data_IF_838167624021
#
_entry.id   IF_838167624021
#
_cell.length_a   1.000
_cell.length_b   1.000
_cell.length_c   1.000
_cell.angle_alpha   90.00
_cell.angle_beta   90.00
_cell.angle_gamma   90.00
#
_symmetry.space_group_name_H-M   'P 1'
#
loop_
_entity.id
_entity.type
_entity.pdbx_description
1 polymer ?
#
# COMPACT_ATOMS: atom_id res chain seq x y z
N UNK A 1 -6.83 16.76 3.14
CA UNK A 1 -7.01 16.61 4.40
C UNK A 1 -5.71 16.50 5.66
N UNK A 2 -5.15 15.34 5.55
CA UNK A 2 -3.57 15.04 6.68
C UNK A 2 -2.63 15.95 5.98
N UNK A 3 -2.17 16.81 5.16
CA UNK A 3 -1.78 17.55 4.89
C UNK A 3 -1.74 18.89 6.03
N UNK A 4 -2.75 18.99 6.91
CA UNK A 4 -2.50 19.77 8.00
C UNK A 4 -2.19 19.29 9.55
N UNK A 5 -1.17 19.31 9.53
CA UNK A 5 -0.40 18.91 11.15
C UNK A 5 -1.17 18.84 12.51
N UNK A 6 -2.36 19.51 11.93
CA UNK A 6 -2.82 19.84 13.66
C UNK A 6 -4.05 19.08 13.57
N UNK A 7 -4.97 18.43 12.01
CA UNK A 7 -5.83 17.83 11.66
C UNK A 7 -5.54 15.82 11.82
N UNK A 8 -4.05 16.03 11.07
CA UNK A 8 -3.30 14.63 11.30
C UNK A 8 -3.15 14.03 12.75
N UNK A 9 -2.71 15.10 14.17
CA UNK A 9 -2.50 14.98 15.44
C UNK A 9 -3.91 14.27 15.79
N UNK A 10 -5.10 14.94 15.52
CA UNK A 10 -6.23 14.75 15.44
C UNK A 10 -6.91 13.18 15.21
N UNK A 11 -6.56 13.13 14.28
CA UNK A 11 -6.73 11.61 13.90
C UNK A 11 -6.07 10.63 14.17
N UNK A 12 -4.50 10.95 14.40
CA UNK A 12 -3.72 9.91 14.98
C UNK A 12 -4.71 9.46 16.80
N UNK A 13 -4.93 10.62 17.39
CA UNK A 13 -5.40 10.37 18.76
C UNK A 13 -6.36 9.59 19.09
N UNK A 14 -7.27 9.96 17.73
CA UNK A 14 -8.71 9.09 17.71
C UNK A 14 -7.99 7.61 17.63
N UNK A 15 -7.22 7.44 16.58
CA UNK A 15 -7.29 6.20 16.32
C UNK A 15 -6.57 4.90 17.70
N UNK A 16 -5.61 5.62 18.07
CA UNK A 16 -4.70 5.31 19.24
C UNK A 16 -6.08 5.31 20.16
N UNK A 17 -6.97 6.00 20.37
CA UNK A 17 -8.04 5.70 21.47
C UNK A 17 -9.18 4.43 21.40
N UNK A 18 -9.68 4.47 19.76
CA UNK A 18 -10.15 3.07 19.72
C UNK A 18 -9.57 2.26 19.79
N UNK A 19 -7.88 1.90 19.32
CA UNK A 19 -6.88 0.58 19.82
C UNK A 19 -7.46 0.34 21.37
N UNK A 20 -7.05 1.13 21.92
CA UNK A 20 -6.80 1.06 23.67
C UNK A 20 -8.17 0.45 23.84
N UNK A 21 -9.35 0.90 23.44
CA UNK A 21 -10.69 0.17 23.90
C UNK A 21 -10.70 -1.05 23.28
N UNK A 22 -9.69 -1.44 21.99
CA UNK A 22 -10.29 -2.86 21.57
C UNK A 22 -11.03 -2.76 20.42
N UNK A 23 -11.56 -1.28 19.82
CA UNK A 23 -11.87 -1.25 18.49
C UNK A 23 -10.71 -1.28 17.40
N UNK A 24 -11.53 -1.91 16.00
CA UNK A 24 -11.17 -1.82 14.91
C UNK A 24 -11.42 -0.51 14.55
N UNK A 25 -11.00 0.22 13.99
CA UNK A 25 -11.06 1.64 13.07
C UNK A 25 -11.48 1.50 11.65
N UNK A 26 -12.78 1.66 10.86
CA UNK A 26 -13.00 1.81 10.03
C UNK A 26 -12.63 3.68 9.22
N UNK A 27 -11.92 3.49 8.02
CA UNK A 27 -11.59 4.66 7.77
C UNK A 27 -11.90 4.83 6.43
N UNK A 28 -12.23 6.09 5.71
CA UNK A 28 -12.48 5.98 4.55
C UNK A 28 -12.41 7.65 4.27
N UNK A 29 -12.38 8.28 2.76
CA UNK A 29 -12.94 9.31 2.26
C UNK A 29 -14.02 9.47 2.55
N UNK A 30 -14.32 11.20 2.80
CA UNK A 30 -15.84 11.08 2.90
C UNK A 30 -15.78 11.87 1.72
N UNK A 31 -16.45 11.12 0.65
CA UNK A 31 -17.15 10.74 -0.41
C UNK A 31 -18.18 12.59 -1.04
N UNK A 32 -18.63 13.03 0.38
CA UNK A 32 -19.88 14.26 0.35
C UNK A 32 -18.66 15.76 0.01
N UNK A 33 -17.48 15.60 0.29
CA UNK A 33 -16.65 16.56 -0.20
C UNK A 33 -15.57 16.69 -1.31
N UNK A 34 -15.37 15.49 -1.87
CA UNK A 34 -14.81 14.93 -2.47
C UNK A 34 -15.23 15.23 -4.27
N UNK A 35 -14.84 15.91 -4.79
CA UNK A 35 -15.13 16.17 -6.72
C UNK A 35 -14.64 14.76 -7.30
N UNK A 36 -15.47 14.30 -7.98
CA UNK A 36 -15.34 13.27 -9.08
C UNK A 36 -13.89 12.96 -9.86
N UNK A 37 -13.48 14.08 -10.56
CA UNK A 37 -12.23 14.19 -10.58
C UNK A 37 -11.02 13.50 -9.83
N UNK A 38 -10.85 13.59 -8.55
CA UNK A 38 -10.14 13.06 -7.51
C UNK A 38 -10.68 11.56 -6.95
N UNK A 39 -11.26 10.59 -7.16
CA UNK A 39 -11.76 9.32 -6.30
C UNK A 39 -11.21 8.10 -6.77
N UNK A 40 -9.85 8.45 -7.69
CA UNK A 40 -9.43 7.38 -8.12
C UNK A 40 -7.64 7.67 -7.85
N UNK A 41 -7.84 6.68 -6.46
CA UNK A 41 -6.35 6.59 -5.95
C UNK A 41 -6.34 6.34 -4.33
N UNK A 42 -7.45 7.74 -3.76
CA UNK A 42 -7.23 8.52 -2.43
C UNK A 42 -7.35 7.67 -1.73
N UNK A 43 -7.92 6.49 -2.03
CA UNK A 43 -7.89 5.36 -0.49
C UNK A 43 -6.43 4.97 -0.51
N UNK A 44 -6.05 4.53 -1.73
CA UNK A 44 -4.58 4.06 -1.34
C UNK A 44 -3.47 5.16 -0.84
N UNK A 45 -3.37 6.02 -1.09
CA UNK A 45 -2.77 7.49 -0.51
C UNK A 45 -3.36 8.04 0.73
N UNK A 46 -4.76 7.76 1.48
CA UNK A 46 -4.79 8.00 2.39
C UNK A 46 -4.38 6.72 3.90
N UNK A 47 -4.57 5.37 3.07
CA UNK A 47 -3.58 4.29 4.03
C UNK A 47 -2.43 4.55 4.04
N UNK A 48 -1.23 5.09 3.31
CA UNK A 48 0.03 5.31 3.12
C UNK A 48 -0.04 6.17 4.44
N UNK A 49 -0.45 7.55 4.23
CA UNK A 49 -0.78 8.38 5.24
C UNK A 49 -1.38 7.94 6.74
N UNK A 50 -2.02 7.44 6.77
CA UNK A 50 -2.30 7.08 8.02
C UNK A 50 -1.70 5.45 8.78
N UNK A 51 -1.06 5.01 7.71
CA UNK A 51 0.13 4.36 8.16
C UNK A 51 1.32 4.85 8.52
N UNK A 52 1.79 6.08 8.02
CA UNK A 52 2.84 6.67 8.57
C UNK A 52 2.33 7.47 9.83
N UNK A 53 1.55 8.10 9.73
CA UNK A 53 1.01 8.93 10.48
C UNK A 53 1.17 7.99 12.22
N UNK A 54 0.54 6.77 12.10
CA UNK A 54 -0.16 5.69 13.28
C UNK A 54 1.13 5.25 13.76
N UNK A 55 1.96 5.27 13.38
CA UNK A 55 3.34 4.06 13.22
C UNK A 55 3.21 2.77 13.35
N UNK A 56 2.39 2.31 12.46
CA UNK A 56 1.53 0.45 12.20
C UNK A 56 2.96 -0.04 11.65
N UNK A 57 2.77 -1.69 12.28
CA UNK A 57 3.87 -2.66 12.04
C UNK A 57 4.14 -2.94 10.60
N UNK A 58 2.93 -2.54 9.66
CA UNK A 58 2.71 -2.98 8.60
C UNK A 58 1.69 -2.86 7.77
N UNK A 59 1.73 -1.92 6.68
CA UNK A 59 0.76 -1.59 5.36
C UNK A 59 0.57 -2.52 4.58
N UNK A 60 -0.79 -3.52 4.51
CA UNK A 60 -1.35 -4.45 3.43
C UNK A 60 -2.33 -3.76 2.87
N UNK A 61 -2.40 -4.05 1.21
CA UNK A 61 -3.13 -3.46 0.42
C UNK A 61 -3.85 -4.47 -0.27
N UNK A 62 -4.37 -4.54 -0.65
CA UNK A 62 -5.17 -5.41 -1.17
C UNK A 62 -6.21 -4.95 -2.33
N UNK A 63 -6.14 -5.65 -3.37
CA UNK A 63 -6.02 -5.27 -4.73
C UNK A 63 -6.46 -6.87 -5.43
N UNK A 64 -7.28 -6.66 -6.79
CA UNK A 64 -7.48 -7.65 -8.00
C UNK A 64 -6.33 -8.57 -8.48
N UNK A 65 -5.15 -8.03 -8.35
CA UNK A 65 -4.06 -8.16 -8.91
C UNK A 65 -3.28 -8.80 -7.75
N UNK A 66 -2.68 -9.73 -8.23
CA UNK A 66 -1.54 -10.69 -7.31
C UNK A 66 -0.21 -10.01 -6.69
N UNK A 67 -0.25 -8.74 -6.75
CA UNK A 67 0.85 -8.04 -6.75
C UNK A 67 1.80 -7.19 -8.22
N UNK A 68 2.94 -6.70 -8.41
CA UNK A 68 3.28 -6.06 -9.54
C UNK A 68 4.35 -7.26 -10.00
N UNK A 69 4.07 -7.12 -11.22
CA UNK A 69 4.40 -8.09 -12.55
C UNK A 69 5.38 -7.47 -13.46
N UNK A 70 6.63 -7.87 -13.83
CA UNK A 70 7.38 -7.64 -14.87
C UNK A 70 6.78 -6.94 -16.17
N UNK A 71 5.92 -7.48 -16.08
CA UNK A 71 5.02 -7.48 -17.54
C UNK A 71 3.44 -7.23 -17.02
N UNK A 72 2.51 -7.44 -17.91
CA UNK A 72 1.14 -8.65 -18.16
C UNK A 72 0.77 -9.33 -17.83
N UNK A 73 0.58 -10.22 -16.71
CA UNK A 73 0.26 -11.63 -16.83
C UNK A 73 -1.03 -12.33 -17.67
N UNK A 74 -1.92 -11.21 -18.02
CA UNK A 74 -2.71 -11.06 -19.15
C UNK A 74 -2.48 -11.39 -20.61
N UNK A 75 -1.40 -10.85 -20.90
CA UNK A 75 -1.29 -10.54 -22.30
C UNK A 75 0.47 -11.62 -22.60
N UNK A 76 0.92 -11.38 -21.58
CA UNK A 76 2.29 -11.92 -21.58
C UNK A 76 2.57 -13.27 -20.64
N UNK A 77 2.83 -14.32 -20.91
CA UNK A 77 3.13 -15.85 -20.23
C UNK A 77 4.22 -15.66 -19.73
N UNK A 78 5.22 -14.83 -20.16
CA UNK A 78 6.61 -14.83 -19.15
C UNK A 78 6.92 -13.60 -18.02
N UNK A 79 5.81 -13.34 -17.67
CA UNK A 79 5.33 -12.23 -16.92
C UNK A 79 5.83 -12.96 -15.22
N UNK A 80 6.61 -12.66 -14.45
CA UNK A 80 6.69 -12.79 -13.04
C UNK A 80 6.49 -12.19 -12.03
N UNK A 81 6.09 -12.75 -11.23
CA UNK A 81 5.45 -11.69 -9.63
C UNK A 81 7.16 -10.89 -9.30
N UNK A 82 7.27 -9.91 -9.44
CA UNK A 82 8.16 -9.27 -8.38
C UNK A 82 8.09 -9.48 -6.95
N UNK A 83 8.65 -10.66 -6.26
CA UNK A 83 8.32 -10.78 -4.55
C UNK A 83 8.65 -9.64 -3.56
N UNK A 84 10.16 -8.75 -4.07
CA UNK A 84 10.26 -8.02 -3.12
C UNK A 84 10.56 -6.67 -4.21
N UNK A 85 10.85 -5.33 -3.64
CA UNK A 85 10.96 -4.24 -3.79
C UNK A 85 11.99 -3.00 -2.60
N UNK A 86 13.23 -3.07 -2.98
CA UNK A 86 13.71 -2.00 -2.40
C UNK A 86 14.54 -1.03 -3.14
N UNK A 87 15.88 -1.61 -3.30
CA UNK A 87 16.62 -0.75 -4.15
C UNK A 87 16.23 -0.84 -5.52
N UNK A 88 15.43 -1.71 -6.22
CA UNK A 88 14.90 -2.21 -7.45
C UNK A 88 14.10 -1.15 -7.50
N UNK A 89 13.65 0.00 -6.71
CA UNK A 89 12.38 0.62 -7.11
C UNK A 89 12.35 1.33 -8.14
N UNK A 90 13.58 2.33 -8.99
CA UNK A 90 13.16 2.67 -9.82
C UNK A 90 12.78 1.73 -11.64
N UNK A 91 13.49 0.52 -11.74
CA UNK A 91 13.34 -0.31 -12.63
C UNK A 91 11.59 -0.85 -12.24
N UNK A 92 11.26 -1.06 -11.29
CA UNK A 92 9.62 -1.51 -10.59
C UNK A 92 8.85 -0.62 -11.37
N UNK A 93 9.27 0.83 -11.10
CA UNK A 93 8.18 2.07 -11.17
C UNK A 93 8.07 2.51 -12.62
N UNK A 94 9.06 1.94 -13.44
CA UNK A 94 9.34 1.55 -15.42
C UNK A 94 8.71 1.22 -15.80
N UNK A 95 8.95 -0.03 -15.14
CA UNK A 95 7.56 -1.45 -15.50
C UNK A 95 6.17 -1.07 -15.67
N UNK A 96 5.54 -0.33 -13.82
CA UNK A 96 4.52 0.00 -14.11
C UNK A 96 4.03 1.34 -15.19
N UNK A 97 4.74 2.09 -14.94
CA UNK A 97 4.62 3.40 -16.37
C UNK A 97 4.35 3.05 -17.81
N UNK A 98 5.19 2.02 -17.87
CA UNK A 98 5.01 1.53 -19.17
C UNK A 98 3.78 0.64 -19.71
N UNK A 99 3.62 -0.15 -18.37
CA UNK A 99 1.96 -0.61 -18.27
C UNK A 99 0.93 -0.23 -18.54
N UNK A 100 0.48 1.23 -19.11
CA UNK A 100 -0.24 2.00 -19.09
C UNK A 100 -1.14 2.11 -20.45
N UNK A 101 -1.97 1.22 -19.93
CA UNK A 101 -3.34 1.26 -20.43
C UNK A 101 -4.39 1.14 -19.35
N UNK A 102 -5.73 1.91 -19.62
CA UNK A 102 -6.31 2.27 -18.32
C UNK A 102 -6.85 1.66 -17.20
N UNK A 103 -6.71 0.00 -17.37
CA UNK A 103 -6.72 -0.61 -16.78
C UNK A 103 -5.94 -0.45 -15.41
N UNK A 104 -4.44 -0.19 -15.53
CA UNK A 104 -3.31 -0.65 -14.60
C UNK A 104 -3.19 1.26 -14.47
N UNK A 105 -4.00 2.19 -14.19
CA UNK A 105 -3.82 3.49 -13.15
C UNK A 105 -3.91 2.87 -11.59
N UNK A 106 -4.58 2.10 -11.62
CA UNK A 106 -5.07 1.63 -10.23
C UNK A 106 -3.66 1.02 -8.98
N UNK A 107 -2.59 0.54 -10.01
CA UNK A 107 -1.74 -0.28 -9.44
C UNK A 107 -0.47 1.01 -9.26
N UNK A 108 -0.55 1.57 -9.96
CA UNK A 108 0.41 3.02 -9.87
C UNK A 108 0.44 3.67 -8.31
N UNK A 109 -0.91 4.14 -8.09
CA UNK A 109 -1.03 4.18 -6.83
C UNK A 109 -1.01 3.41 -5.59
N UNK A 110 -1.10 2.63 -5.03
CA UNK A 110 -0.44 1.32 -4.69
C UNK A 110 0.68 1.26 -4.72
N UNK A 111 1.63 1.29 -5.99
CA UNK A 111 3.20 1.17 -5.74
C UNK A 111 3.69 2.37 -5.21
N UNK A 112 3.43 3.71 -5.13
CA UNK A 112 3.25 4.76 -5.06
C UNK A 112 3.34 4.71 -3.28
N UNK A 113 2.23 4.66 -2.89
CA UNK A 113 1.75 4.43 -1.39
C UNK A 113 2.49 3.25 -0.56
N UNK A 114 2.71 2.36 -1.06
CA UNK A 114 3.58 1.34 -0.29
C UNK A 114 5.09 1.70 -0.20
N UNK A 115 5.58 2.39 -1.15
CA UNK A 115 7.12 2.92 -1.35
C UNK A 115 6.60 3.92 -0.10
N UNK A 116 6.05 4.91 -0.27
CA UNK A 116 6.18 6.00 0.57
C UNK A 116 6.09 5.33 1.70
N UNK A 117 5.37 4.48 2.52
CA UNK A 117 5.36 3.70 3.97
C UNK A 117 6.80 3.14 4.03
N UNK A 118 7.49 2.63 2.84
CA UNK A 118 8.54 1.40 2.74
C UNK A 118 9.42 2.73 3.34
N UNK A 119 9.73 3.86 2.49
CA UNK A 119 10.85 4.91 2.87
C UNK A 119 10.52 6.30 4.28
N UNK A 120 9.29 5.86 5.25
CA UNK A 120 9.49 6.13 5.96
C UNK A 120 9.62 4.76 7.16
N UNK A 121 10.55 3.35 6.95
CA UNK A 121 10.67 2.84 8.18
C UNK A 121 9.85 1.63 7.99
N UNK A 122 8.56 1.47 7.63
CA UNK A 122 7.37 0.40 8.08
C UNK A 122 7.59 -0.61 6.24
N UNK A 123 6.95 -1.72 6.57
CA UNK A 123 7.30 -2.39 5.62
C UNK A 123 5.37 -2.32 4.94
N UNK A 124 5.32 -2.54 3.79
CA UNK A 124 3.60 -2.66 2.93
C UNK A 124 3.90 -3.80 1.91
N UNK A 125 3.03 -4.81 2.17
CA UNK A 125 2.70 -5.25 0.97
C UNK A 125 1.30 -5.06 0.24
N UNK A 126 1.67 -5.70 -1.31
CA UNK A 126 0.53 -5.72 -2.00
C UNK A 126 -0.05 -7.21 -2.51
N UNK A 127 -1.09 -7.72 -1.96
CA UNK A 127 -1.35 -8.57 -2.43
C UNK A 127 -2.84 -8.97 -2.92
N UNK A 128 -2.97 -10.27 -3.95
CA UNK A 128 -4.58 -10.47 -4.14
C UNK A 128 -5.68 -10.67 -3.24
N UNK A 129 -6.82 -9.95 -3.21
CA UNK A 129 -7.83 -9.73 -2.30
C UNK A 129 -8.62 -11.50 -2.35
N UNK A 130 -8.48 -11.63 -3.72
CA UNK A 130 -9.41 -13.49 -4.02
C UNK A 130 -8.40 -14.60 -3.09
N UNK A 131 -7.12 -14.53 -2.56
CA UNK A 131 -6.14 -15.39 -2.46
C UNK A 131 -7.01 -15.69 -0.48
N UNK A 132 -6.73 -16.77 -0.45
CA UNK A 132 -7.79 -17.54 0.66
C UNK A 132 -6.39 -17.46 1.39
N UNK A 133 -7.08 -16.77 2.83
CA UNK A 133 -6.80 -16.84 3.87
C UNK A 133 -5.15 -15.77 3.73
N UNK A 134 -5.48 -14.89 2.85
CA UNK A 134 -4.17 -14.10 2.34
C UNK A 134 -3.84 -13.51 3.75
N UNK A 135 -4.44 -12.57 4.56
CA UNK A 135 -4.25 -12.23 6.04
C UNK A 135 -3.45 -12.74 7.19
N UNK A 136 -4.36 -14.15 7.24
CA UNK A 136 -3.66 -15.08 7.92
C UNK A 136 -2.36 -15.35 7.47
N UNK A 137 -1.93 -15.61 6.39
CA UNK A 137 -0.69 -15.64 5.49
C UNK A 137 0.32 -14.90 5.73
N UNK A 138 -0.25 -13.58 5.48
CA UNK A 138 0.87 -12.09 5.93
C UNK A 138 1.30 -12.35 7.64
N UNK A 139 -0.05 -12.55 8.38
CA UNK A 139 0.27 -12.52 9.77
C UNK A 139 1.64 -13.66 10.26
N UNK A 140 1.52 -15.10 9.20
CA UNK A 140 2.45 -16.22 10.03
C UNK A 140 3.61 -15.91 9.02
N UNK A 141 4.26 -14.58 7.97
CA UNK A 141 5.24 -14.54 7.68
C UNK A 141 5.37 -15.63 6.34
N UNK A 142 4.12 -15.80 5.36
CA UNK A 142 4.44 -16.96 4.27
C UNK A 142 4.92 -15.88 3.02
N UNK A 143 5.09 -15.84 2.63
CA UNK A 143 5.28 -14.83 1.00
C UNK A 143 4.32 -14.87 0.20
N UNK A 144 3.61 -13.76 -0.02
CA UNK A 144 2.13 -13.31 -0.66
C UNK A 144 2.54 -12.25 -1.74
N UNK A 145 2.35 -11.60 -2.80
CA UNK A 145 1.95 -10.85 -3.36
C UNK A 145 3.89 -10.24 -3.48
N UNK A 146 4.12 -8.96 -3.15
CA UNK A 146 5.06 -8.18 -3.13
C UNK A 146 5.08 -7.61 -2.08
N UNK A 147 5.98 -7.59 -1.39
CA UNK A 147 6.59 -7.19 -0.21
C UNK A 147 7.41 -6.08 -0.76
N UNK A 148 7.46 -4.33 -0.13
CA UNK A 148 8.16 -3.15 -0.16
C UNK A 148 8.38 -3.28 0.96
N UNK A 149 9.91 -3.55 0.63
CA UNK A 149 11.39 -3.66 2.00
C UNK A 149 11.98 -1.90 2.88
N UNK A 150 11.92 -1.93 3.81
CA UNK A 150 12.12 -0.62 4.32
C UNK A 150 13.66 -0.03 4.06
N UNK A 151 13.36 1.22 3.19
CA UNK A 151 14.55 1.50 2.80
C UNK A 151 15.94 2.32 4.16
N UNK A 152 14.53 2.94 4.79
CA UNK A 152 15.65 3.36 5.71
C UNK A 152 15.96 2.98 7.33
N UNK A 153 15.46 1.60 7.66
CA UNK A 153 16.04 0.61 8.43
C UNK A 153 17.20 0.68 8.49
N UNK A 154 18.42 1.00 9.19
CA UNK A 154 19.66 0.04 9.74
C UNK A 154 19.45 -1.25 9.76
N UNK A 155 20.21 -2.40 8.61
CA UNK A 155 20.84 -3.30 8.57
C UNK A 155 20.89 -3.25 10.04
N UNK A 156 20.37 -4.06 11.01
CA UNK A 156 20.58 -4.12 12.51
C UNK A 156 20.92 -5.52 12.51
N UNK A 157 22.13 -5.96 11.47
CA UNK A 157 23.06 -7.43 12.04
C UNK A 157 24.48 -7.12 11.85
#
# INVERSE_FOLDING_TARGET
DLSNPERFTNVRNTIETLFDWGIVPIINENDAIATEEIQIGDNDMLSASVAIGVDVDLLVTLTDVGGVYTGNPKDDDDAELIEAVGTNYDTVQSLVDDSTTAEFGGIQTKVEGARDVSEHGTPAIIANSADRDVLERIATAKSVGTLFVPINGATDD
#
